data_IF_119786099133
#
_entry.id   IF_119786099133
#
_cell.length_a   1.000
_cell.length_b   1.000
_cell.length_c   1.000
_cell.angle_alpha   90.00
_cell.angle_beta   90.00
_cell.angle_gamma   90.00
#
_symmetry.space_group_name_H-M   'P 1'
#
loop_
_entity.id
_entity.type
_entity.pdbx_description
1 polymer ?
#
# COMPACT_ATOMS: atom_id res chain seq x y z
N UNK A 1 -14.50 -4.31 -13.19
CA UNK A 1 -13.39 -3.46 -12.88
C UNK A 1 -13.16 -3.97 -11.60
N UNK A 2 -11.41 -3.96 -11.29
CA UNK A 2 -11.20 -4.08 -10.23
C UNK A 2 -11.26 -3.26 -8.95
N UNK A 3 -11.28 -4.09 -8.15
CA UNK A 3 -11.09 -2.89 -6.17
C UNK A 3 -10.07 -2.05 -6.17
N UNK A 4 -10.66 -1.40 -5.65
CA UNK A 4 -9.52 -0.30 -4.94
C UNK A 4 -8.87 -0.33 -3.40
N UNK A 5 -7.58 -1.48 -2.87
CA UNK A 5 -7.36 -1.50 -2.06
C UNK A 5 -5.99 -0.80 -1.04
N UNK A 6 -6.45 -0.80 -0.07
CA UNK A 6 -5.25 0.07 0.68
C UNK A 6 -4.59 -1.41 1.42
N UNK A 7 -2.99 -1.05 1.51
CA UNK A 7 -2.48 -2.10 2.04
C UNK A 7 -1.87 -1.21 3.27
N UNK A 8 -1.83 -1.59 4.34
CA UNK A 8 -1.11 -0.65 5.37
C UNK A 8 -0.84 -1.56 6.82
N UNK A 9 0.23 -0.97 7.84
CA UNK A 9 0.52 -1.56 8.65
C UNK A 9 0.23 -0.09 9.87
N UNK A 10 -0.55 -0.75 11.45
CA UNK A 10 -0.09 0.52 12.18
C UNK A 10 0.10 -0.08 13.41
N UNK A 11 0.48 0.53 14.27
CA UNK A 11 0.69 0.02 16.10
C UNK A 11 -0.67 0.20 16.67
N UNK A 12 -0.50 -0.55 17.61
CA UNK A 12 -1.98 -0.34 18.35
C UNK A 12 -2.63 1.31 18.70
N UNK A 13 -1.43 2.38 18.84
CA UNK A 13 -2.15 3.67 19.22
C UNK A 13 -1.93 4.20 17.79
N UNK A 14 -2.12 3.65 16.57
CA UNK A 14 -2.58 4.36 15.25
C UNK A 14 -1.21 5.22 14.30
N UNK A 15 0.23 4.80 14.92
CA UNK A 15 1.32 5.22 14.15
C UNK A 15 1.96 3.99 12.95
N UNK A 16 2.05 4.57 11.54
CA UNK A 16 2.50 3.81 10.79
C UNK A 16 3.83 3.81 11.06
N UNK A 17 4.71 4.63 11.41
CA UNK A 17 6.07 5.00 11.54
C UNK A 17 6.18 5.72 12.86
N UNK A 18 7.28 5.03 13.41
CA UNK A 18 8.10 5.96 14.63
C UNK A 18 8.74 7.02 14.18
N UNK A 19 9.51 7.53 15.19
CA UNK A 19 9.82 9.63 15.08
C UNK A 19 10.89 9.42 14.09
N UNK A 20 11.67 8.34 13.88
CA UNK A 20 12.90 8.14 13.32
C UNK A 20 12.30 7.59 11.56
N UNK A 21 11.29 7.65 11.71
CA UNK A 21 10.58 7.00 10.14
C UNK A 21 10.53 5.72 9.98
N UNK A 22 11.20 4.81 11.35
CA UNK A 22 10.76 3.24 10.72
C UNK A 22 9.45 2.89 10.78
N UNK A 23 8.86 2.38 9.32
CA UNK A 23 7.86 1.78 9.51
C UNK A 23 7.25 0.84 10.71
N UNK A 24 6.52 0.55 11.30
CA UNK A 24 6.01 -0.86 12.03
C UNK A 24 5.75 -1.98 11.06
N UNK A 25 5.32 -1.99 9.54
CA UNK A 25 5.14 -2.80 8.74
C UNK A 25 5.75 -4.22 8.69
N UNK A 26 5.17 -5.69 9.75
CA UNK A 26 5.86 -6.31 10.05
C UNK A 26 6.53 -7.63 8.85
N UNK A 27 7.30 -6.89 8.39
CA UNK A 27 7.67 -7.82 6.78
C UNK A 27 8.36 -9.43 7.24
N UNK A 28 8.94 -9.32 8.56
CA UNK A 28 8.82 -10.87 8.39
C UNK A 28 7.84 -11.50 8.81
N UNK A 29 6.98 -11.27 9.02
CA UNK A 29 5.23 -12.04 8.70
C UNK A 29 4.54 -12.17 8.14
N UNK A 30 4.58 -11.26 6.95
CA UNK A 30 3.87 -10.87 6.15
C UNK A 30 3.54 -12.71 5.18
N UNK A 31 4.19 -13.55 5.15
CA UNK A 31 3.51 -15.01 4.45
C UNK A 31 3.19 -16.07 5.37
N UNK A 32 3.11 -15.57 6.80
CA UNK A 32 2.49 -16.93 7.60
C UNK A 32 0.56 -17.17 7.24
N UNK A 33 0.04 -16.01 6.99
CA UNK A 33 -1.01 -15.57 6.86
C UNK A 33 -2.19 -16.38 6.22
N UNK A 34 -1.28 -16.31 4.72
CA UNK A 34 -2.04 -16.92 3.25
C UNK A 34 -2.58 -15.37 2.73
N UNK A 35 -3.02 -14.62 3.64
CA UNK A 35 -3.68 -13.30 3.36
C UNK A 35 -2.75 -12.92 1.88
N UNK A 36 -1.56 -12.22 2.20
CA UNK A 36 -0.39 -11.86 1.21
C UNK A 36 -0.54 -12.51 -0.27
N UNK A 37 -0.69 -14.15 0.11
CA UNK A 37 -0.54 -14.61 -1.38
C UNK A 37 -2.01 -14.19 -2.13
N UNK A 38 -3.52 -14.28 -1.62
CA UNK A 38 -4.28 -13.98 -1.88
C UNK A 38 -4.46 -12.32 -2.51
N UNK A 39 -3.88 -11.59 -2.01
CA UNK A 39 -3.93 -10.31 -2.37
C UNK A 39 -2.93 -9.83 -3.25
N UNK A 40 -1.51 -10.72 -3.57
CA UNK A 40 -0.70 -11.01 -4.47
C UNK A 40 -1.41 -11.03 -5.76
N UNK A 41 -2.50 -12.46 -6.17
CA UNK A 41 -2.77 -13.16 -6.83
C UNK A 41 -3.93 -12.44 -7.54
N UNK A 42 -4.02 -11.72 -6.68
CA UNK A 42 -6.04 -10.46 -7.54
C UNK A 42 -5.14 -9.22 -7.83
N UNK A 43 -4.19 -8.96 -7.68
CA UNK A 43 -3.56 -7.32 -8.03
C UNK A 43 -3.15 -7.41 -9.26
N UNK A 44 -3.61 -6.05 -9.91
CA UNK A 44 -3.01 -5.57 -11.38
C UNK A 44 -2.40 -4.46 -11.45
N UNK A 45 -2.19 -3.94 -10.67
CA UNK A 45 -1.29 -2.68 -10.74
C UNK A 45 -1.05 -2.36 -9.37
N UNK A 46 -0.35 -1.53 -8.86
CA UNK A 46 0.27 -0.90 -7.69
C UNK A 46 0.02 0.43 -7.33
N UNK A 47 -0.43 1.27 -6.67
CA UNK A 47 -0.11 2.92 -6.54
C UNK A 47 0.82 2.88 -4.93
N UNK A 48 1.78 3.25 -5.32
CA UNK A 48 2.70 3.75 -4.20
C UNK A 48 3.32 5.28 -4.32
N UNK A 49 3.72 5.89 -2.66
CA UNK A 49 4.45 7.22 -2.54
C UNK A 49 5.72 7.06 -2.60
N UNK A 50 6.79 7.88 -3.37
CA UNK A 50 8.08 8.08 -3.58
C UNK A 50 8.66 7.82 -2.35
N UNK A 51 8.48 7.78 -1.35
CA UNK A 51 9.07 7.01 -0.08
C UNK A 51 8.74 5.73 -0.22
N UNK A 52 7.98 4.91 -0.30
CA UNK A 52 7.85 3.96 -0.14
C UNK A 52 8.57 2.92 -1.42
N UNK A 53 8.33 3.66 -2.66
CA UNK A 53 9.29 3.34 -3.41
C UNK A 53 10.97 3.49 -3.64
N UNK A 54 11.19 4.51 -2.54
CA UNK A 54 12.48 4.42 -2.00
C UNK A 54 13.21 4.11 -1.02
N UNK A 55 12.41 2.98 -0.52
CA UNK A 55 12.27 1.63 0.79
C UNK A 55 13.67 0.76 0.08
N UNK A 56 14.20 0.67 -1.15
CA UNK A 56 15.18 -0.19 -1.44
C UNK A 56 15.85 0.33 -2.04
N UNK A 57 17.22 0.18 -1.99
CA UNK A 57 18.89 1.48 -1.99
C UNK A 57 18.86 1.34 -3.77
N UNK A 58 18.32 -0.11 -4.25
CA UNK A 58 18.63 -0.22 -5.80
C UNK A 58 17.27 -0.24 -6.21
N UNK A 59 16.54 0.94 -6.83
CA UNK A 59 15.31 0.36 -7.64
C UNK A 59 15.31 -0.56 -8.39
N UNK A 60 16.47 -1.19 -9.18
CA UNK A 60 16.31 -2.29 -10.28
C UNK A 60 16.02 -3.77 -9.06
N UNK A 61 16.46 -3.48 -7.88
CA UNK A 61 15.71 -4.32 -6.96
C UNK A 61 14.00 -5.61 -7.13
N UNK A 62 13.28 -4.70 -7.52
CA UNK A 62 11.75 -4.20 -7.75
C UNK A 62 11.98 -5.60 -8.73
N UNK A 63 12.92 -5.79 -10.45
CA UNK A 63 12.63 -6.65 -11.03
C UNK A 63 13.09 -7.76 -10.58
N UNK A 64 11.94 -8.69 -10.38
CA UNK A 64 12.47 -10.34 -10.46
C UNK A 64 12.78 -10.81 -8.95
N UNK A 65 12.70 -9.23 -7.75
CA UNK A 65 12.54 -9.76 -6.26
C UNK A 65 11.04 -9.27 -5.37
N UNK A 66 10.87 -8.22 -6.28
CA UNK A 66 9.42 -7.97 -5.77
C UNK A 66 7.92 -8.63 -5.70
N UNK A 67 7.48 -9.28 -4.78
CA UNK A 67 6.25 -9.94 -5.22
C UNK A 67 5.22 -9.64 -6.36
N UNK A 68 5.05 -8.34 -6.48
CA UNK A 68 4.04 -7.97 -7.16
C UNK A 68 4.98 -7.15 -8.49
N UNK A 69 5.00 -8.39 -9.62
CA UNK A 69 5.59 -8.36 -10.92
C UNK A 69 4.58 -7.41 -11.64
N UNK A 70 3.90 -6.64 -11.39
CA UNK A 70 2.75 -5.59 -11.96
C UNK A 70 3.30 -4.44 -12.25
N UNK A 71 2.35 -3.36 -13.27
CA UNK A 71 2.64 -2.44 -13.42
C UNK A 71 2.48 -1.52 -11.88
N UNK A 72 3.43 -0.67 -11.57
CA UNK A 72 3.78 0.31 -10.15
C UNK A 72 3.41 1.95 -10.86
N UNK A 73 2.52 2.65 -10.37
CA UNK A 73 2.50 3.97 -10.39
C UNK A 73 2.99 4.50 -8.91
N UNK A 74 3.97 5.24 -9.32
CA UNK A 74 5.01 6.23 -8.26
C UNK A 74 4.22 7.60 -8.14
N UNK A 75 3.49 8.11 -7.14
CA UNK A 75 3.40 9.10 -6.66
C UNK A 75 4.40 10.05 -5.95
N UNK A 76 4.94 10.88 -7.17
CA UNK A 76 5.91 11.56 -7.26
C UNK A 76 6.18 12.93 -7.55
N UNK A 77 6.63 14.46 -7.30
CA UNK A 77 6.88 15.47 -8.06
C UNK A 77 8.21 15.49 -8.32
N UNK A 78 9.07 14.91 -7.99
CA UNK A 78 10.42 14.33 -8.06
C UNK A 78 10.30 13.20 -8.50
N UNK A 79 10.59 12.42 -9.91
CA UNK A 79 10.62 11.26 -10.23
C UNK A 79 12.38 10.78 -10.12
N UNK A 80 12.71 10.20 -10.25
CA UNK A 80 14.39 9.36 -10.24
C UNK A 80 15.21 9.42 -11.80
N UNK A 81 15.91 10.50 -11.88
CA UNK A 81 17.16 10.58 -12.81
C UNK A 81 17.60 9.19 -13.49
N UNK A 82 17.43 8.48 -13.18
CA UNK A 82 17.43 7.03 -14.08
C UNK A 82 16.60 5.88 -13.81
N UNK A 83 15.63 5.53 -14.70
CA UNK A 83 14.70 4.73 -14.90
C UNK A 83 14.74 3.35 -14.16
N UNK A 84 13.99 2.82 -13.51
CA UNK A 84 14.06 1.53 -12.95
C UNK A 84 13.92 0.69 -14.24
N UNK A 85 14.98 -0.59 -13.84
CA UNK A 85 14.73 -1.73 -14.46
C UNK A 85 12.96 -2.35 -14.34
N UNK A 86 12.35 -2.77 -15.91
CA UNK A 86 11.62 -3.03 -16.17
C UNK A 86 11.67 -4.41 -16.67
N UNK A 87 11.08 -5.31 -16.60
CA UNK A 87 10.62 -6.95 -16.70
C UNK A 87 9.37 -7.16 -16.85
N UNK A 88 9.09 -8.17 -17.46
CA UNK A 88 7.38 -9.08 -17.96
C UNK A 88 6.78 -8.70 -17.09
N UNK A 89 5.85 -7.54 -17.36
CA UNK A 89 5.06 -7.03 -16.77
C UNK A 89 5.06 -6.41 -15.43
N UNK A 90 6.26 -5.93 -15.07
CA UNK A 90 6.76 -4.67 -13.91
C UNK A 90 6.81 -3.81 -15.11
N UNK A 91 6.14 -2.70 -14.78
CA UNK A 91 6.69 -1.54 -15.44
C UNK A 91 6.71 -0.05 -14.28
N UNK A 92 6.98 0.84 -14.30
CA UNK A 92 6.71 2.04 -13.60
C UNK A 92 6.68 3.39 -14.87
N UNK A 93 5.20 4.05 -13.67
CA UNK A 93 4.73 5.08 -14.05
C UNK A 93 4.82 5.93 -13.23
N UNK A 94 5.78 7.34 -13.31
CA UNK A 94 5.58 8.34 -12.26
C UNK A 94 4.99 9.61 -12.12
N UNK A 95 3.78 10.05 -11.57
CA UNK A 95 2.86 10.84 -11.54
C UNK A 95 2.85 11.99 -10.35
N UNK A 96 2.34 13.29 -10.66
CA UNK A 96 2.84 13.92 -9.62
C UNK A 96 1.25 13.78 -8.51
N UNK A 97 0.32 13.36 -9.09
CA UNK A 97 -0.76 13.17 -8.12
C UNK A 97 -1.62 11.75 -7.67
N UNK A 98 -2.40 11.08 -6.83
CA UNK A 98 -2.72 10.08 -6.46
C UNK A 98 -3.93 9.86 -7.69
N UNK A 99 -4.50 10.53 -8.20
CA UNK A 99 -5.76 10.77 -8.93
C UNK A 99 -5.19 10.35 -10.54
N UNK A 100 -3.99 10.86 -10.66
CA UNK A 100 -3.20 10.57 -12.14
C UNK A 100 -2.74 8.80 -11.82
N UNK A 101 -2.03 8.62 -10.92
CA UNK A 101 -2.35 7.30 -10.55
C UNK A 101 -2.83 6.50 -10.79
N UNK A 102 -3.94 6.35 -10.16
CA UNK A 102 -5.82 5.95 -10.56
C UNK A 102 -5.73 5.47 -11.31
N UNK A 103 -5.72 6.83 -12.26
CA UNK A 103 -6.14 6.40 -13.74
C UNK A 103 -5.31 5.44 -14.43
N UNK A 104 -3.80 5.80 -14.55
CA UNK A 104 -3.24 4.93 -15.28
C UNK A 104 -3.39 3.47 -14.50
N UNK A 105 -3.49 3.28 -13.12
CA UNK A 105 -3.58 2.01 -13.02
C UNK A 105 -4.63 1.33 -13.33
N UNK A 106 -5.80 2.08 -13.49
CA UNK A 106 -7.55 1.20 -13.85
C UNK A 106 -6.78 1.18 -15.38
N UNK A 107 -6.49 1.85 -16.49
CA UNK A 107 -6.16 1.89 -17.53
C UNK A 107 -5.38 0.15 -18.03
N UNK A 108 -4.39 -0.23 -16.75
CA UNK A 108 -3.95 -1.61 -17.19
C UNK A 108 -3.90 -2.61 -15.95
N UNK A 109 -4.49 -2.62 -15.54
CA UNK A 109 -5.41 -3.42 -14.06
C UNK A 109 -5.95 -4.47 -14.47
N UNK A 110 -7.00 -4.41 -15.89
CA UNK A 110 -8.27 -4.86 -16.07
C UNK A 110 -9.14 -5.40 -15.53
N UNK A 111 -8.68 -6.38 -14.93
CA UNK A 111 -10.24 -6.98 -14.03
C UNK A 111 -9.65 -7.25 -12.76
N UNK A 112 -8.55 -7.31 -12.45
CA UNK A 112 -7.81 -7.50 -11.74
C UNK A 112 -7.97 -6.06 -10.62
N UNK A 113 -7.33 -6.36 -9.23
CA UNK A 113 -7.59 -5.16 -8.16
C UNK A 113 -5.91 -4.42 -8.50
N UNK A 114 -6.40 -3.08 -8.03
CA UNK A 114 -5.20 -1.97 -7.41
C UNK A 114 -5.07 -1.40 -6.19
N UNK A 115 -3.93 -1.97 -6.29
CA UNK A 115 -3.14 -2.08 -4.68
C UNK A 115 -2.48 -0.89 -4.25
N UNK A 116 -2.98 -0.36 -3.32
CA UNK A 116 -2.19 1.12 -2.82
C UNK A 116 -1.51 1.05 -1.64
N UNK A 117 -0.29 0.76 -1.63
CA UNK A 117 0.29 0.11 -0.78
C UNK A 117 1.42 1.65 -0.22
N UNK A 118 1.63 1.65 1.15
CA UNK A 118 2.83 2.58 1.87
C UNK A 118 1.83 3.40 2.97
N UNK A 119 2.30 4.49 2.90
CA UNK A 119 2.49 5.64 4.36
C UNK A 119 1.29 6.53 4.08
N UNK A 120 1.54 6.91 5.09
CA UNK A 120 0.00 8.25 5.21
C UNK A 120 -0.54 9.12 4.15
N UNK A 121 0.61 9.44 3.33
CA UNK A 121 0.52 10.64 2.14
C UNK A 121 -0.73 9.84 1.12
N UNK A 122 -0.20 8.34 0.90
CA UNK A 122 -0.71 7.81 0.09
C UNK A 122 -2.33 7.21 0.30
N UNK A 123 -2.48 7.00 1.75
CA UNK A 123 -3.47 6.15 2.19
C UNK A 123 -4.68 7.15 2.52
N UNK A 124 -4.07 8.41 2.78
CA UNK A 124 -4.83 9.92 2.59
C UNK A 124 -5.44 10.03 1.83
N UNK A 125 -4.78 9.78 0.45
CA UNK A 125 -5.48 10.27 -0.31
C UNK A 125 -6.45 9.21 -1.21
N UNK A 126 -5.89 7.71 -0.98
CA UNK A 126 -7.23 7.12 -1.51
C UNK A 126 -8.26 7.30 -0.69
N UNK A 127 -7.94 7.52 0.79
CA UNK A 127 -9.35 7.54 1.79
C UNK A 127 -10.20 8.91 1.15
N UNK A 128 -9.45 9.61 0.98
CA UNK A 128 -9.96 10.91 0.89
C UNK A 128 -10.59 11.30 -0.98
N UNK A 129 -10.49 10.05 -1.53
CA UNK A 129 -11.02 10.36 -3.10
C UNK A 129 -12.35 9.63 -2.96
N UNK A 130 -12.76 8.89 -1.76
CA UNK A 130 -14.32 7.59 -1.66
C UNK A 130 -14.13 6.61 -2.10
N UNK A 131 -13.11 6.50 -3.19
CA UNK A 131 -13.59 5.12 -3.75
C UNK A 131 -12.42 3.52 -3.65
N UNK A 132 -12.31 3.52 -2.28
CA UNK A 132 -11.17 2.21 -1.55
C UNK A 132 -12.70 1.51 -1.62
N UNK A 133 -12.46 0.28 -1.89
CA UNK A 133 -13.45 -0.65 -1.38
C UNK A 133 -13.04 -1.68 -0.56
N UNK A 134 -11.63 -1.66 -0.03
CA UNK A 134 -10.94 -2.69 0.65
C UNK A 134 -9.88 -2.07 1.46
N UNK A 135 -9.96 -2.28 2.91
CA UNK A 135 -8.45 -2.12 3.17
C UNK A 135 -7.79 -3.50 3.82
N UNK A 136 -6.75 -3.82 3.38
CA UNK A 136 -5.79 -4.93 4.44
C UNK A 136 -5.00 -4.05 5.44
N UNK A 137 -5.19 -4.27 6.82
CA UNK A 137 -5.64 -3.51 7.80
C UNK A 137 -4.23 -4.82 8.36
N UNK A 138 -2.37 -4.03 8.86
CA UNK A 138 -2.30 -4.85 9.61
C UNK A 138 -1.72 -4.42 11.21
N UNK A 139 -2.54 -4.76 12.21
CA UNK A 139 -2.42 -4.08 13.63
C UNK A 139 -1.46 -5.05 14.23
N UNK A 140 -0.42 -4.00 14.59
CA UNK A 140 0.68 -4.88 15.44
C UNK A 140 0.89 -4.62 16.42
N UNK A 141 0.96 -5.51 17.19
CA UNK A 141 1.38 -5.43 18.50
C UNK A 141 1.96 -5.12 19.31
N UNK A 142 2.17 -3.44 19.16
CA UNK A 142 3.07 -2.27 19.33
C UNK A 142 2.60 -1.29 19.54
N UNK A 143 3.00 -0.39 20.86
CA UNK A 143 2.95 0.91 20.78
C UNK A 143 4.26 1.78 20.48
N UNK A 144 3.91 2.74 19.41
CA UNK A 144 4.64 4.02 19.32
C UNK A 144 5.27 5.22 20.81
N UNK A 145 4.18 6.10 20.74
CA UNK A 145 3.96 6.30 21.70
C UNK A 145 4.21 7.92 20.88
N UNK A 146 4.45 7.99 19.99
CA UNK A 146 5.09 8.94 18.98
C UNK A 146 5.71 8.64 17.49
N UNK A 147 5.41 9.64 16.40
CA UNK A 147 5.66 9.19 15.32
C UNK A 147 4.79 9.42 14.15
N UNK A 148 5.13 9.21 13.11
CA UNK A 148 3.49 9.97 12.17
C UNK A 148 2.31 8.86 11.94
N UNK A 149 0.96 8.88 12.30
CA UNK A 149 -0.12 8.20 12.44
C UNK A 149 -0.02 8.34 10.45
N UNK A 150 -1.07 6.82 10.53
CA UNK A 150 -1.31 6.64 9.24
C UNK A 150 -2.81 7.29 8.56
N UNK A 151 -3.42 7.72 9.43
CA UNK A 151 -4.47 8.67 8.97
C UNK A 151 -4.78 10.01 10.01
N UNK A 152 -4.53 10.88 9.82
CA UNK A 152 -4.80 12.73 10.64
C UNK A 152 -5.01 13.77 9.93
N UNK A 153 -5.96 13.80 9.01
CA UNK A 153 -6.45 14.63 8.18
C UNK A 153 -7.92 14.72 8.40
N UNK A 154 -7.88 16.02 8.81
CA UNK A 154 -9.60 17.08 9.24
C UNK A 154 -10.09 16.96 7.50
N UNK A 155 -11.85 16.22 7.76
CA UNK A 155 -12.50 16.67 6.55
C UNK A 155 -12.67 15.12 6.21
N UNK A 156 -11.65 13.97 6.20
CA UNK A 156 -12.10 12.74 5.67
C UNK A 156 -13.58 12.33 6.16
N UNK A 157 -14.31 11.90 4.89
CA UNK A 157 -15.78 12.12 4.93
C UNK A 157 -16.00 10.24 5.81
N UNK A 158 -16.39 10.39 6.37
CA UNK A 158 -16.79 8.83 7.18
C UNK A 158 -17.12 7.62 6.40
N UNK A 159 -16.53 6.79 6.19
CA UNK A 159 -16.64 5.77 5.81
C UNK A 159 -17.12 4.18 6.37
N UNK A 160 -17.95 3.77 5.96
CA UNK A 160 -18.41 2.34 7.06
C UNK A 160 -17.89 1.14 6.00
N UNK A 161 -16.66 0.03 6.89
CA UNK A 161 -16.22 -1.12 6.55
C UNK A 161 -16.94 -2.02 7.83
N UNK A 162 -17.08 -3.22 6.92
CA UNK A 162 -17.66 -4.16 7.82
C UNK A 162 -16.02 -5.24 7.96
N UNK A 163 -15.70 -6.13 8.61
CA UNK A 163 -14.73 -6.98 8.85
C UNK A 163 -15.33 -8.25 8.15
N UNK A 164 -14.10 -8.42 7.12
CA UNK A 164 -14.54 -10.04 5.92
C UNK A 164 -13.89 -11.17 6.97
N UNK A 165 -12.56 -10.60 7.31
CA UNK A 165 -11.66 -11.51 7.72
C UNK A 165 -10.82 -10.95 8.29
N UNK A 166 -10.09 -12.14 9.45
CA UNK A 166 -9.14 -11.72 10.64
C UNK A 166 -8.13 -13.13 10.83
N UNK A 167 -7.20 -12.41 10.35
CA UNK A 167 -6.70 -13.88 11.34
C UNK A 167 -4.73 -13.63 11.66
N UNK A 168 -4.19 -14.21 12.94
CA UNK A 168 -2.99 -13.66 13.27
C UNK A 168 -1.90 -14.29 12.98
N UNK A 169 -0.73 -13.48 13.09
CA UNK A 169 1.07 -14.33 13.40
C UNK A 169 0.75 -13.83 14.74
N UNK A 170 2.25 -13.72 14.83
CA UNK A 170 2.91 -13.89 16.32
C UNK A 170 2.50 -12.37 16.93
N UNK A 171 2.61 -11.18 16.22
CA UNK A 171 2.39 -10.16 17.10
C UNK A 171 1.80 -9.27 15.69
N UNK A 172 0.87 -9.41 14.95
CA UNK A 172 0.29 -8.85 14.08
C UNK A 172 -1.42 -9.68 13.92
N UNK A 173 -2.63 -8.76 14.14
CA UNK A 173 -3.71 -9.02 13.61
C UNK A 173 -3.43 -8.76 12.07
N UNK A 174 -4.05 -9.46 11.35
CA UNK A 174 -4.75 -9.41 9.72
C UNK A 174 -6.04 -9.02 10.00
N UNK A 175 -6.62 -7.72 9.52
CA UNK A 175 -7.84 -7.78 9.04
C UNK A 175 -7.92 -7.44 7.20
N UNK A 176 -8.99 -8.05 6.76
CA UNK A 176 -9.52 -7.84 5.79
C UNK A 176 -10.49 -6.96 5.55
N UNK A 177 -11.03 -5.49 5.72
CA UNK A 177 -12.29 -4.88 5.92
C UNK A 177 -12.67 -4.42 4.46
N UNK A 178 -13.94 -4.77 4.07
CA UNK A 178 -14.66 -4.61 2.82
C UNK A 178 -15.66 -3.70 3.32
N UNK A 179 -16.60 -2.79 2.24
CA UNK A 179 -17.45 -1.78 1.86
C UNK A 179 -18.29 -2.52 1.97
#
# INVERSE_FOLDING_TARGET
>A
MGKLVIDAAISIDGFWADESGESVFPVNEMHDTGLVTELVERTGAVIMSQRSFEMVDDPDWYAGNYELQVPIHVVTDTPPSRHPKEDCGLTFTFVSTFFKALSCARAVSGTKDILVIGEKSIVESALTSGQVDEIYLRLVAKTLGAGTKLIDVPGIVPQNFRIANVRTSKTTVHMLLVK
#
